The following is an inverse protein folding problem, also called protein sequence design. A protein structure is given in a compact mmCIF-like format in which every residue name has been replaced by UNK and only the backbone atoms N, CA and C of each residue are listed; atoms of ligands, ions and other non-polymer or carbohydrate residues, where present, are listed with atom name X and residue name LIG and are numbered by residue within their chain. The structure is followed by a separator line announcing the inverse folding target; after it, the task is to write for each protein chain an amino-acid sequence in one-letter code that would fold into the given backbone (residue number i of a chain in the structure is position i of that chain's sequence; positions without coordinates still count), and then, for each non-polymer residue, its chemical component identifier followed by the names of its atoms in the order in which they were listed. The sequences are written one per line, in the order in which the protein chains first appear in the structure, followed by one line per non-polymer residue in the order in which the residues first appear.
data_IF_543072670482
#
_entry.id   IF_543072670482
#
_cell.length_a   1.000
_cell.length_b   1.000
_cell.length_c   1.000
_cell.angle_alpha   90.00
_cell.angle_beta   90.00
_cell.angle_gamma   90.00
#
_symmetry.space_group_name_H-M   'P 1'
#
loop_
_entity.id
_entity.type
_entity.pdbx_description
1 polymer ?
#
# COMPACT_ATOMS: atom_id res chain seq x y z
N UNK A 1 -9.63 5.13 7.80
CA UNK A 1 -8.67 4.57 6.40
C UNK A 1 -7.53 4.32 7.63
N UNK A 2 -6.78 3.31 7.00
CA UNK A 2 -5.93 2.61 8.17
C UNK A 2 -4.90 2.58 6.70
N UNK A 3 -3.13 2.27 8.04
CA UNK A 3 -1.92 1.91 7.07
C UNK A 3 -1.99 0.26 7.46
N UNK A 4 -1.99 -0.52 6.08
CA UNK A 4 -1.17 -1.51 6.46
C UNK A 4 -0.11 -2.16 5.97
N UNK A 5 1.06 -3.05 6.41
CA UNK A 5 1.97 -3.62 6.20
C UNK A 5 1.54 -4.98 5.27
N UNK A 6 2.26 -5.14 4.04
CA UNK A 6 2.52 -6.45 3.94
C UNK A 6 3.41 -6.72 3.84
N UNK A 7 3.44 -7.96 4.27
CA UNK A 7 4.78 -8.83 4.69
C UNK A 7 4.94 -9.86 4.37
N UNK A 8 6.37 -10.56 3.81
CA UNK A 8 6.85 -11.48 3.19
C UNK A 8 8.15 -12.22 4.05
N UNK A 9 7.93 -13.53 4.45
CA UNK A 9 8.98 -13.95 5.79
C UNK A 9 9.82 -13.42 6.20
N UNK A 10 10.50 -11.68 6.22
CA UNK A 10 10.78 -10.79 6.98
C UNK A 10 10.88 -9.59 6.80
N UNK A 11 10.78 -9.61 5.34
CA UNK A 11 11.07 -7.95 4.61
C UNK A 11 9.73 -7.43 4.64
N UNK A 12 8.99 -5.99 5.17
CA UNK A 12 8.29 -5.09 4.48
C UNK A 12 7.86 -5.34 2.85
N UNK A 13 6.91 -5.77 2.38
CA UNK A 13 6.90 -5.67 1.05
C UNK A 13 6.42 -4.20 0.59
N UNK A 14 5.39 -4.11 0.93
CA UNK A 14 4.62 -2.55 0.69
C UNK A 14 3.60 -2.26 1.95
N UNK A 15 3.64 -0.53 2.19
CA UNK A 15 2.89 -0.10 2.76
C UNK A 15 1.11 0.33 2.07
N UNK A 16 0.52 0.35 2.49
CA UNK A 16 -1.31 0.25 1.75
C UNK A 16 -1.80 0.84 2.57
N UNK A 17 -2.50 2.05 1.90
CA UNK A 17 -3.72 2.35 2.68
C UNK A 17 -4.80 2.65 2.44
N UNK A 18 -5.60 1.77 2.71
CA UNK A 18 -7.10 1.24 2.72
C UNK A 18 -7.82 1.45 4.12
N UNK A 19 -9.08 0.76 3.57
CA UNK A 19 -10.87 1.01 4.40
C UNK A 19 -10.75 -0.37 5.51
N UNK A 20 -9.70 -1.15 4.43
CA UNK A 20 -9.94 -2.33 5.71
C UNK A 20 -8.93 -3.67 5.01
N UNK A 21 -9.12 -4.52 5.67
CA UNK A 21 -7.55 -5.50 5.55
C UNK A 21 -7.94 -6.21 4.32
N UNK A 22 -8.93 -6.37 3.75
CA UNK A 22 -9.48 -7.22 2.75
C UNK A 22 -9.08 -6.34 1.57
N UNK A 23 -9.45 -5.06 1.88
CA UNK A 23 -9.39 -3.90 0.78
C UNK A 23 -7.79 -3.62 0.41
N UNK A 24 -7.03 -4.00 1.75
CA UNK A 24 -5.74 -4.05 1.58
C UNK A 24 -5.19 -5.00 0.70
N UNK A 25 -5.49 -5.98 0.69
CA UNK A 25 -5.20 -7.28 0.32
C UNK A 25 -5.22 -7.14 -1.08
N UNK A 26 -6.60 -6.14 -1.37
CA UNK A 26 -7.14 -6.28 -3.19
C UNK A 26 -6.51 -5.65 -3.84
N UNK A 27 -5.91 -4.30 -2.83
CA UNK A 27 -4.98 -3.53 -3.11
C UNK A 27 -3.45 -3.72 -3.68
N UNK A 28 -2.96 -4.53 -2.80
CA UNK A 28 -1.58 -5.45 -3.19
C UNK A 28 -1.98 -6.30 -4.15
N UNK A 29 -2.84 -7.33 -4.54
CA UNK A 29 -2.99 -7.73 -5.68
C UNK A 29 -3.24 -7.10 -7.27
N UNK A 30 -3.72 -6.60 -7.11
CA UNK A 30 -4.41 -5.57 -7.89
C UNK A 30 -2.57 -4.82 -8.28
N UNK A 31 -1.76 -4.35 -7.63
CA UNK A 31 -0.46 -3.55 -7.61
C UNK A 31 0.61 -4.78 -8.26
N UNK A 32 0.69 -6.20 -7.78
CA UNK A 32 1.23 -7.34 -7.94
C UNK A 32 1.16 -7.41 -9.33
N UNK A 33 0.08 -7.82 -9.53
CA UNK A 33 -0.65 -8.21 -11.23
C UNK A 33 -0.03 -7.08 -12.17
N UNK A 34 -0.13 -6.06 -11.87
CA UNK A 34 0.49 -5.52 -12.81
C UNK A 34 1.97 -4.53 -12.72
N UNK A 35 2.76 -5.15 -11.89
CA UNK A 35 4.15 -5.31 -12.14
C UNK A 35 4.47 -6.68 -12.10
N UNK A 36 3.66 -7.38 -12.62
CA UNK A 36 4.30 -8.65 -13.09
C UNK A 36 5.19 -9.71 -12.52
N UNK A 37 4.35 -9.77 -11.53
CA UNK A 37 4.69 -10.46 -10.19
C UNK A 37 4.75 -11.73 -10.25
N UNK A 38 5.49 -13.14 -10.63
CA UNK A 38 5.01 -14.33 -11.16
C UNK A 38 4.53 -15.30 -10.21
N UNK A 39 4.63 -15.12 -8.81
CA UNK A 39 4.38 -15.66 -7.59
C UNK A 39 4.05 -15.17 -6.34
N UNK A 40 2.46 -15.74 -6.18
CA UNK A 40 2.08 -15.58 -4.37
C UNK A 40 3.06 -16.04 -3.60
N UNK A 41 3.95 -15.59 -3.07
CA UNK A 41 4.71 -15.91 -1.77
C UNK A 41 3.41 -15.63 -0.82
N UNK A 42 3.41 -16.63 0.73
CA UNK A 42 2.18 -16.21 1.72
C UNK A 42 2.88 -14.83 2.22
N UNK A 43 1.76 -14.36 1.69
CA UNK A 43 1.72 -12.77 2.63
C UNK A 43 1.07 -12.58 3.90
N UNK A 44 1.25 -11.92 4.82
CA UNK A 44 0.81 -11.61 6.28
C UNK A 44 0.46 -9.65 6.03
N UNK A 45 -0.89 -9.75 6.11
CA UNK A 45 -1.13 -8.24 6.13
C UNK A 45 -1.48 -8.11 7.65
N UNK A 46 -0.77 -7.21 8.05
CA UNK A 46 -1.08 -6.53 9.38
C UNK A 46 -1.18 -4.89 9.60
N UNK A 47 -1.93 -4.64 10.21
CA UNK A 47 -2.37 -2.95 10.47
C UNK A 47 -1.19 -2.46 11.13
N UNK A 48 -0.88 -1.13 10.78
CA UNK A 48 0.78 -0.68 11.02
C UNK A 48 0.23 0.30 12.06
N UNK A 49 1.17 0.35 13.63
CA UNK A 49 0.53 1.25 14.10
C UNK A 49 2.30 2.24 14.00
N UNK A 50 1.93 3.13 13.44
CA UNK A 50 3.21 4.35 13.67
C UNK A 50 3.45 5.33 14.88
N UNK A 51 4.02 4.81 15.76
CA UNK A 51 4.57 5.73 17.17
C UNK A 51 5.59 6.56 16.46
N UNK A 52 6.43 6.49 15.38
CA UNK A 52 7.58 7.20 15.13
C UNK A 52 7.09 8.54 14.11
N UNK A 53 6.22 8.48 13.36
CA UNK A 53 6.01 9.28 12.54
C UNK A 53 4.63 9.75 12.38
N UNK A 54 3.76 10.13 13.60
CA UNK A 54 2.31 10.23 13.62
C UNK A 54 1.82 11.49 12.69
N UNK A 55 2.61 12.18 12.27
CA UNK A 55 2.26 13.30 11.86
C UNK A 55 1.99 12.99 10.36
N UNK A 56 2.89 12.78 9.62
CA UNK A 56 3.32 12.48 8.67
C UNK A 56 1.52 11.09 8.46
N UNK A 57 1.67 10.11 9.35
CA UNK A 57 0.68 9.51 8.78
C UNK A 57 -0.80 9.82 9.05
N UNK A 58 -0.79 11.12 9.90
CA UNK A 58 -2.10 12.07 10.12
C UNK A 58 -2.28 12.65 9.00
N UNK A 59 -1.73 13.25 8.74
CA UNK A 59 -1.60 13.99 7.27
C UNK A 59 -2.22 13.23 5.83
N UNK A 60 -1.54 12.15 5.82
CA UNK A 60 -1.54 11.00 5.03
C UNK A 60 -3.04 10.28 5.08
N UNK A 61 -3.58 9.90 5.74
CA UNK A 61 -4.47 9.53 6.61
C UNK A 61 -6.01 10.72 6.07
N UNK A 62 -5.50 12.22 6.59
CA UNK A 62 -6.42 13.15 6.18
C UNK A 62 -7.30 13.18 4.97
N UNK A 63 -6.01 12.63 3.88
CA UNK A 63 -6.66 12.89 2.38
C UNK A 63 -7.03 12.12 1.85
N UNK A 64 -7.35 10.84 2.84
CA UNK A 64 -8.40 9.65 1.97
C UNK A 64 -8.68 8.99 1.35
N UNK A 65 -7.14 8.88 0.80
CA UNK A 65 -6.61 8.53 -0.73
C UNK A 65 -6.35 7.05 -0.19
N UNK A 66 -6.86 5.80 -0.90
CA UNK A 66 -6.19 4.60 -0.59
C UNK A 66 -5.47 4.05 -1.84
N UNK A 67 -4.49 2.94 -2.05
CA UNK A 67 -2.98 2.80 -2.76
C UNK A 67 -2.44 2.37 -2.08
N UNK A 68 -0.96 1.92 -2.76
CA UNK A 68 0.07 1.69 -1.99
C UNK A 68 1.32 2.78 -1.71
N UNK A 69 1.63 2.88 -0.35
CA UNK A 69 2.32 3.93 0.02
C UNK A 69 3.76 3.65 0.34
N UNK A 70 4.17 4.76 -0.49
CA UNK A 70 5.91 4.50 -0.54
C UNK A 70 6.04 5.96 0.68
N UNK A 71 7.37 5.96 1.82
CA UNK A 71 7.42 6.63 2.78
C UNK A 71 8.91 7.42 2.69
N UNK A 72 9.11 8.29 1.89
CA UNK A 72 10.47 9.20 2.52
C UNK A 72 10.39 10.50 3.59
N UNK A 73 11.47 10.36 3.98
CA UNK A 73 11.88 11.33 5.00
C UNK A 73 11.99 13.08 4.39
N UNK A 74 12.04 13.42 3.57
CA UNK A 74 11.60 14.64 2.74
C UNK A 74 10.49 15.18 2.98
N UNK A 75 9.95 14.30 2.06
CA UNK A 75 8.46 14.49 1.38
C UNK A 75 7.29 14.05 2.06
N UNK A 76 7.81 13.31 2.81
CA UNK A 76 6.46 12.02 3.82
C UNK A 76 6.16 11.31 2.92
N UNK A 77 4.33 10.74 3.10
CA UNK A 77 4.15 9.97 2.30
C UNK A 77 3.23 10.05 0.78
N UNK A 78 4.10 9.00 0.15
CA UNK A 78 3.32 9.23 -1.34
C UNK A 78 2.52 8.39 -1.66
N UNK A 79 0.78 8.24 -2.06
CA UNK A 79 0.32 6.75 -2.39
C UNK A 79 -0.08 6.84 -3.45
N UNK A 80 0.49 5.87 -4.40
CA UNK A 80 -0.19 5.40 -5.65
C UNK A 80 -2.01 5.23 -6.06
N UNK A 81 -2.36 5.64 -6.23
CA UNK A 81 -4.24 5.26 -5.73
C UNK A 81 -4.39 4.24 -6.99
N UNK A 82 -5.21 3.23 -7.00
CA UNK A 82 -5.83 2.08 -7.68
C UNK A 82 -6.02 2.60 -9.36
N UNK A 83 -6.40 3.69 -9.61
CA UNK A 83 -6.88 3.99 -10.94
C UNK A 83 -5.15 3.96 -12.03
N UNK A 84 -3.74 4.66 -10.94
CA UNK A 84 -2.70 4.24 -12.18
C UNK A 84 -2.24 2.83 -12.49
N UNK A 85 -3.11 1.81 -11.52
CA UNK A 85 -3.05 0.38 -11.75
C UNK A 85 -3.80 -0.27 -13.21
N UNK A 86 -4.75 0.75 -13.50
CA UNK A 86 -6.15 0.39 -14.54
C UNK A 86 -5.10 0.65 -15.82
N UNK A 87 -4.87 1.69 -15.80
CA UNK A 87 -4.02 2.51 -17.13
C UNK A 87 -2.89 1.50 -17.86
N UNK A 88 -2.38 1.00 -16.51
CA UNK A 88 -1.50 0.22 -17.01
C UNK A 88 -1.91 -1.36 -17.86
N UNK A 89 -3.14 -1.77 -17.91
CA UNK A 89 -3.50 -3.10 -18.06
C UNK A 89 -4.17 -3.00 -19.12
N UNK A 90 -4.91 -1.43 -19.29
CA UNK A 90 -6.11 -1.33 -20.60
C UNK A 90 -4.93 -0.92 -21.88
N UNK A 91 -3.26 -0.65 -22.06
CA UNK A 91 -2.45 -0.47 -22.72
C UNK A 91 -1.90 -2.08 -23.58
N UNK A 92 -2.16 -2.53 -23.28
CA UNK A 92 -1.34 -4.53 -23.83
C UNK A 92 -2.16 -4.91 -24.60
#
# INVERSE_FOLDING_TARGET
MHIFQIKSEREIEATVFARSHDHAAELYMAWRIVNGADMLLPHEVAEFDHARHQRHADEALSRGVAGIGHYDEQVGWTISPPEKFEEIADGL
#
